data_IF_286707781473
#
_entry.id   IF_286707781473
#
_cell.length_a   1.000
_cell.length_b   1.000
_cell.length_c   1.000
_cell.angle_alpha   90.00
_cell.angle_beta   90.00
_cell.angle_gamma   90.00
#
_symmetry.space_group_name_H-M   'P 1'
#
loop_
_entity.id
_entity.type
_entity.pdbx_description
1 polymer ?
#
# COMPACT_ATOMS: atom_id res chain seq x y z
N UNK A 1 -31.41 1.48 36.59
CA UNK A 1 -30.09 1.24 36.42
C UNK A 1 -30.02 1.57 34.65
N UNK A 2 -29.21 2.33 34.08
CA UNK A 2 -29.14 2.58 32.95
C UNK A 2 -28.04 2.07 32.24
N UNK A 3 -28.66 0.92 31.22
CA UNK A 3 -28.08 0.30 29.88
C UNK A 3 -27.66 0.99 29.32
N UNK A 4 -26.21 1.13 28.93
CA UNK A 4 -25.57 2.24 28.17
C UNK A 4 -25.47 1.76 26.98
N UNK A 5 -26.51 2.35 25.63
CA UNK A 5 -26.14 1.56 24.37
C UNK A 5 -24.82 1.81 24.01
N UNK A 6 -24.79 0.39 23.96
CA UNK A 6 -23.08 0.26 23.47
C UNK A 6 -23.55 0.21 21.89
N UNK A 7 -23.29 1.33 20.80
CA UNK A 7 -23.05 1.24 19.50
C UNK A 7 -22.20 0.31 19.21
N UNK A 8 -23.21 -1.05 18.75
CA UNK A 8 -22.43 -1.94 17.91
C UNK A 8 -22.41 -1.87 16.37
N UNK A 9 -21.60 -1.06 16.23
CA UNK A 9 -21.36 -0.72 14.47
C UNK A 9 -21.81 -2.32 13.51
N UNK A 10 -22.63 -2.49 12.72
CA UNK A 10 -23.18 -3.43 12.03
C UNK A 10 -22.38 -3.71 10.65
N UNK A 11 -21.68 -4.53 10.27
CA UNK A 11 -20.89 -4.88 8.92
C UNK A 11 -21.44 -4.26 7.67
N UNK A 12 -22.96 -4.47 8.07
CA UNK A 12 -23.62 -3.90 6.77
C UNK A 12 -24.28 -1.91 6.55
N UNK A 13 -23.60 -1.15 7.64
CA UNK A 13 -24.10 -0.24 7.70
C UNK A 13 -22.95 0.72 6.54
N UNK A 14 -24.13 0.58 5.15
CA UNK A 14 -23.38 1.00 3.92
C UNK A 14 -23.35 2.80 4.26
N UNK A 15 -24.13 3.42 4.67
CA UNK A 15 -24.37 4.77 4.87
C UNK A 15 -23.02 5.70 5.00
N UNK A 16 -22.06 4.63 5.78
CA UNK A 16 -20.83 5.01 6.54
C UNK A 16 -19.79 4.77 5.20
N UNK A 17 -19.92 4.39 4.20
CA UNK A 17 -18.98 3.75 3.02
C UNK A 17 -18.47 5.16 2.30
N UNK A 18 -18.02 6.50 3.64
CA UNK A 18 -17.32 7.35 3.08
C UNK A 18 -15.97 6.87 3.27
N UNK A 19 -15.44 5.96 2.43
CA UNK A 19 -13.73 5.49 2.29
C UNK A 19 -13.48 5.89 1.22
N UNK A 20 -13.26 7.80 1.22
CA UNK A 20 -12.36 8.26 0.53
C UNK A 20 -11.60 8.05 1.20
N UNK A 21 -10.90 7.08 1.06
CA UNK A 21 -9.00 6.39 1.41
C UNK A 21 -8.70 8.01 1.36
N UNK A 22 -7.78 8.65 2.23
CA UNK A 22 -6.90 9.18 1.95
C UNK A 22 -6.00 9.42 0.95
N UNK A 23 -5.39 10.67 0.56
CA UNK A 23 -4.79 10.37 -0.10
C UNK A 23 -3.41 10.38 0.00
N UNK A 24 -3.01 10.23 1.35
CA UNK A 24 -1.88 10.17 1.73
C UNK A 24 -1.89 8.76 1.99
N UNK A 25 -2.80 7.71 2.38
CA UNK A 25 -2.93 6.64 2.49
C UNK A 25 -2.80 6.11 0.75
N UNK A 26 -3.79 6.38 0.28
CA UNK A 26 -3.34 5.86 -1.05
C UNK A 26 -1.93 5.76 -1.79
N UNK A 27 -1.56 7.01 -1.70
CA UNK A 27 -0.16 7.23 -1.95
C UNK A 27 1.21 6.46 -1.46
N UNK A 28 1.05 6.38 0.17
CA UNK A 28 1.97 5.43 0.26
C UNK A 28 1.86 3.74 0.27
N UNK A 29 0.34 3.27 -0.01
CA UNK A 29 0.36 2.12 -0.61
C UNK A 29 0.69 1.96 -2.49
N UNK A 30 0.79 3.02 -2.70
CA UNK A 30 1.58 2.78 -4.15
C UNK A 30 2.82 2.35 -3.95
N UNK A 31 3.59 3.50 -3.03
CA UNK A 31 5.27 3.99 -2.38
C UNK A 31 5.18 2.69 -2.33
N UNK A 32 4.48 1.75 -1.49
CA UNK A 32 4.55 0.28 -1.24
C UNK A 32 5.29 -0.46 -2.03
N UNK A 33 4.02 -0.55 -3.29
CA UNK A 33 4.27 -1.40 -4.43
C UNK A 33 5.03 -1.00 -5.35
N UNK A 34 5.54 0.27 -5.43
CA UNK A 34 6.66 0.27 -6.10
C UNK A 34 8.27 0.12 -5.66
N UNK A 35 8.09 0.24 -4.47
CA UNK A 35 9.00 -0.31 -3.53
C UNK A 35 9.59 -1.77 -4.17
N UNK A 36 8.55 -2.58 -3.69
CA UNK A 36 8.44 -4.26 -3.88
C UNK A 36 9.05 -4.43 -5.41
N UNK A 37 8.34 -3.62 -6.55
CA UNK A 37 8.61 -3.63 -7.72
C UNK A 37 10.52 -3.99 -8.20
N UNK A 38 10.64 -2.51 -7.24
CA UNK A 38 12.61 -2.32 -6.61
C UNK A 38 13.02 -3.56 -6.73
N UNK A 39 12.46 -4.22 -5.30
CA UNK A 39 12.69 -5.41 -4.57
C UNK A 39 13.41 -6.75 -5.44
N UNK A 40 11.92 -6.61 -6.01
CA UNK A 40 11.79 -7.83 -7.38
C UNK A 40 12.77 -8.07 -8.44
N UNK A 41 12.96 -6.82 -8.84
CA UNK A 41 14.11 -6.52 -9.98
C UNK A 41 14.62 -6.77 -9.37
N UNK A 42 15.26 -6.24 -8.47
CA UNK A 42 17.00 -6.20 -8.07
C UNK A 42 17.41 -7.60 -7.20
N UNK A 43 16.21 -8.48 -6.79
CA UNK A 43 16.45 -10.08 -6.60
C UNK A 43 16.47 -11.08 -8.15
N UNK A 44 16.16 -9.82 -9.10
CA UNK A 44 16.52 -10.84 -10.12
C UNK A 44 17.99 -10.75 -10.96
N UNK A 45 18.39 -10.01 -10.71
CA UNK A 45 19.79 -9.58 -10.73
C UNK A 45 20.80 -10.39 -9.92
N UNK A 46 20.77 -10.82 -8.72
CA UNK A 46 21.06 -12.14 -8.00
C UNK A 46 21.08 -13.20 -9.17
N UNK A 47 22.35 -13.56 -9.00
CA UNK A 47 22.64 -15.24 -9.79
C UNK A 47 21.51 -16.49 -9.43
N UNK A 48 20.40 -16.91 -9.57
CA UNK A 48 20.02 -18.18 -9.35
C UNK A 48 20.95 -19.03 -8.44
N UNK A 49 20.77 -18.79 -6.72
CA UNK A 49 21.64 -19.96 -6.24
C UNK A 49 20.11 -21.15 -5.63
N UNK A 50 20.93 -22.12 -4.83
CA UNK A 50 19.83 -23.08 -4.59
C UNK A 50 18.46 -22.40 -3.59
N UNK A 51 19.11 -21.12 -3.05
CA UNK A 51 17.48 -20.62 -2.55
C UNK A 51 16.29 -20.35 -3.60
N UNK A 52 16.56 -20.15 -5.07
CA UNK A 52 15.71 -19.41 -5.61
C UNK A 52 15.02 -20.34 -6.57
N UNK A 53 15.70 -22.08 -6.29
CA UNK A 53 14.64 -22.44 -7.00
C UNK A 53 13.23 -23.29 -6.75
N UNK A 54 12.85 -23.26 -5.18
CA UNK A 54 11.74 -24.20 -4.85
C UNK A 54 10.60 -22.84 -4.77
N UNK A 55 9.55 -23.55 -4.75
CA UNK A 55 8.28 -22.73 -4.72
C UNK A 55 8.02 -21.86 -3.76
N UNK A 56 8.25 -23.06 -2.55
CA UNK A 56 8.06 -22.29 -0.91
C UNK A 56 9.39 -21.40 -0.63
N UNK A 57 10.45 -21.21 -0.83
CA UNK A 57 11.30 -19.96 -1.24
C UNK A 57 10.68 -18.94 -2.07
N UNK A 58 10.03 -19.18 -3.41
CA UNK A 58 9.43 -18.12 -4.05
C UNK A 58 8.64 -17.39 -3.08
N UNK A 59 7.51 -17.97 -2.32
CA UNK A 59 6.41 -17.78 -2.15
C UNK A 59 7.38 -16.97 -0.62
N UNK A 60 8.10 -17.74 0.17
CA UNK A 60 8.55 -16.51 1.16
C UNK A 60 9.03 -15.45 0.73
N UNK A 61 10.33 -15.29 -0.38
CA UNK A 61 10.52 -14.14 -0.30
C UNK A 61 9.75 -13.27 -0.87
N UNK A 62 8.70 -13.26 -1.52
CA UNK A 62 7.60 -12.31 -1.94
C UNK A 62 6.77 -11.72 -0.98
N UNK A 63 6.44 -12.46 0.21
CA UNK A 63 5.98 -12.36 1.57
C UNK A 63 7.26 -11.27 2.44
N UNK A 64 8.13 -11.67 2.45
CA UNK A 64 9.24 -11.17 2.95
C UNK A 64 9.41 -9.20 2.01
N UNK A 65 9.40 -9.08 0.87
CA UNK A 65 9.52 -8.31 -0.20
C UNK A 65 8.56 -7.07 0.06
N UNK A 66 7.59 -7.83 0.63
CA UNK A 66 5.97 -7.48 0.85
C UNK A 66 6.31 -6.74 2.17
N UNK A 67 7.08 -7.08 3.20
CA UNK A 67 6.76 -6.47 4.79
C UNK A 67 7.72 -5.58 4.44
N UNK A 68 9.34 -5.87 4.06
CA UNK A 68 10.39 -4.67 4.11
C UNK A 68 9.49 -3.87 2.70
N UNK A 69 9.02 -3.62 2.23
CA UNK A 69 8.27 -2.73 1.38
C UNK A 69 7.21 -1.64 2.11
N UNK A 70 6.56 -2.15 2.71
CA UNK A 70 5.45 -1.99 3.73
C UNK A 70 6.50 -0.91 4.96
N UNK A 71 7.78 -1.93 5.54
CA UNK A 71 7.89 -0.90 6.57
C UNK A 71 8.92 0.16 5.82
N UNK A 72 9.67 0.35 4.94
CA UNK A 72 9.91 1.32 3.48
C UNK A 72 9.22 2.14 3.54
N UNK A 73 7.76 1.82 2.87
CA UNK A 73 6.98 3.12 2.84
C UNK A 73 6.56 3.80 4.26
N UNK A 74 6.35 3.06 5.39
CA UNK A 74 6.16 3.83 6.53
C UNK A 74 7.41 5.36 6.80
N UNK A 75 8.57 4.88 6.14
CA UNK A 75 9.61 5.88 6.54
C UNK A 75 9.58 6.69 5.20
N UNK A 76 9.20 7.86 5.69
CA UNK A 76 8.84 8.74 4.46
C UNK A 76 10.46 9.14 3.43
N UNK A 77 11.87 7.80 3.51
CA UNK A 77 12.72 7.88 2.55
C UNK A 77 12.81 7.78 1.01
N UNK A 78 11.63 7.55 0.93
CA UNK A 78 12.16 7.16 -0.98
C UNK A 78 11.41 8.34 -1.59
N UNK A 79 10.46 9.11 -1.08
CA UNK A 79 10.18 10.09 -1.23
C UNK A 79 9.09 10.44 -2.75
N UNK A 80 8.68 9.55 -2.98
CA UNK A 80 7.53 8.89 -4.26
C UNK A 80 6.15 9.36 -3.84
N UNK A 81 5.67 9.05 -2.51
CA UNK A 81 4.83 9.67 -2.04
C UNK A 81 4.58 10.73 -2.42
N UNK A 82 5.27 12.03 -2.18
CA UNK A 82 4.58 13.39 -2.36
C UNK A 82 4.67 13.65 -4.02
N UNK A 83 4.95 13.00 -4.63
CA UNK A 83 4.74 12.76 -6.51
C UNK A 83 3.58 12.22 -6.88
N UNK A 84 2.93 11.20 -6.02
CA UNK A 84 1.95 10.44 -6.51
C UNK A 84 0.75 11.54 -6.12
N UNK A 85 1.23 11.83 -4.64
CA UNK A 85 0.28 12.80 -3.62
C UNK A 85 -0.75 14.49 -5.10
N UNK A 86 1.11 14.03 -5.36
CA UNK A 86 0.63 15.78 -6.67
C UNK A 86 0.00 15.60 -7.54
N UNK A 87 0.40 14.21 -8.57
CA UNK A 87 -0.01 13.91 -9.55
C UNK A 87 -1.53 13.53 -9.49
N UNK A 88 -1.97 13.11 -8.37
CA UNK A 88 -3.44 12.60 -7.99
C UNK A 88 -4.11 13.96 -7.48
N UNK A 89 -3.63 14.89 -7.24
CA UNK A 89 -4.34 16.28 -6.74
C UNK A 89 -4.30 17.04 -8.46
N UNK A 90 -3.35 17.04 -8.99
CA UNK A 90 -3.16 17.47 -10.73
C UNK A 90 -4.64 16.88 -11.28
N UNK A 91 -4.59 15.73 -11.05
CA UNK A 91 -6.09 15.32 -11.98
C UNK A 91 -6.82 15.65 -11.60
N UNK A 92 -7.06 15.23 -10.11
CA UNK A 92 -8.69 16.06 -9.68
C UNK A 92 -8.66 17.35 -10.04
N UNK A 93 -8.21 18.36 -10.03
CA UNK A 93 -8.07 19.96 -10.62
C UNK A 93 -8.59 19.79 -12.04
N UNK A 94 -7.82 19.02 -12.98
CA UNK A 94 -8.66 18.60 -14.21
C UNK A 94 -9.99 18.27 -14.50
N UNK A 95 -9.91 17.41 -13.28
CA UNK A 95 -11.39 16.37 -13.75
C UNK A 95 -12.37 17.33 -13.23
N UNK A 96 -12.60 18.20 -12.70
CA UNK A 96 -13.43 19.09 -11.81
C UNK A 96 -13.89 20.22 -13.14
N UNK A 97 -13.10 20.54 -13.97
CA UNK A 97 -13.20 21.42 -14.29
C UNK A 97 -14.24 21.20 -15.72
N UNK A 98 -15.10 19.97 -15.92
CA UNK A 98 -16.01 19.15 -16.85
C UNK A 98 -17.06 19.09 -16.13
#
# INVERSE_FOLDING_TARGET
MKITSNNVKAYWDIQNLDTKKDIDSVAKEFEAMFIRMILKEFRKTIPEGIFNSSFSSKMYLDMFDMQIAEKISESDSVGLKEYIKEAISKYNMYSTEK
#
